data_IF_052388862744
#
_entry.id   IF_052388862744
#
_cell.length_a   1.000
_cell.length_b   1.000
_cell.length_c   1.000
_cell.angle_alpha   90.00
_cell.angle_beta   90.00
_cell.angle_gamma   90.00
#
_symmetry.space_group_name_H-M   'P 1'
#
loop_
_entity.id
_entity.type
_entity.pdbx_description
1 polymer ?
#
# COMPACT_ATOMS: atom_id res chain seq x y z
N UNK A 1 16.28 13.99 -6.13
CA UNK A 1 16.83 12.41 -6.81
C UNK A 1 15.60 12.34 -7.90
N UNK A 2 14.64 12.29 -7.73
CA UNK A 2 13.91 11.86 -9.07
C UNK A 2 14.42 12.58 -10.15
N UNK A 3 15.06 13.84 -10.15
CA UNK A 3 15.34 14.86 -11.32
C UNK A 3 16.71 13.96 -11.91
N UNK A 4 17.36 13.27 -10.93
CA UNK A 4 18.90 12.29 -10.75
C UNK A 4 18.54 11.14 -12.21
N UNK A 5 17.38 10.64 -11.63
CA UNK A 5 17.04 9.30 -11.91
C UNK A 5 16.71 9.89 -13.71
N UNK A 6 15.70 10.59 -13.73
CA UNK A 6 15.51 11.50 -15.27
C UNK A 6 15.99 11.36 -15.89
N UNK A 7 17.22 11.87 -15.67
CA UNK A 7 18.71 12.75 -16.39
C UNK A 7 19.84 11.55 -16.88
N UNK A 8 18.96 10.43 -16.18
CA UNK A 8 20.76 9.28 -16.05
C UNK A 8 21.09 8.35 -17.70
N UNK A 9 20.13 9.17 -18.63
CA UNK A 9 20.10 8.18 -20.01
C UNK A 9 19.75 6.76 -19.88
N UNK A 10 19.18 6.46 -18.60
CA UNK A 10 19.08 4.75 -18.26
C UNK A 10 17.12 4.61 -18.71
N UNK A 11 16.34 3.18 -18.90
CA UNK A 11 15.29 3.00 -18.80
C UNK A 11 15.10 3.26 -17.07
N UNK A 12 13.79 4.11 -16.59
CA UNK A 12 13.81 4.41 -15.02
C UNK A 12 11.90 4.31 -14.78
N UNK A 13 11.70 3.43 -13.73
CA UNK A 13 10.36 3.91 -13.18
C UNK A 13 10.36 4.03 -12.16
N UNK A 14 10.12 5.08 -11.75
CA UNK A 14 9.55 5.65 -10.45
C UNK A 14 7.88 5.64 -9.77
N UNK A 15 8.59 4.97 -8.76
CA UNK A 15 6.92 4.67 -7.87
C UNK A 15 7.28 5.13 -6.42
N UNK A 16 5.72 5.80 -6.67
CA UNK A 16 5.61 6.99 -5.11
C UNK A 16 4.50 6.15 -4.39
N UNK A 17 4.74 5.69 -3.62
CA UNK A 17 4.03 4.77 -2.39
C UNK A 17 3.61 5.62 -1.46
N UNK A 18 2.11 5.52 -1.35
CA UNK A 18 1.87 5.90 0.32
C UNK A 18 2.53 5.09 1.73
N UNK A 19 1.62 5.47 2.87
CA UNK A 19 1.44 4.73 4.17
C UNK A 19 2.20 3.08 3.63
N UNK A 20 2.87 2.63 3.75
CA UNK A 20 2.64 0.93 3.81
C UNK A 20 2.36 0.41 4.98
N UNK A 21 1.15 -0.85 5.07
CA UNK A 21 0.57 -1.35 5.98
C UNK A 21 0.78 -3.15 5.57
N UNK A 22 0.36 -3.78 6.72
CA UNK A 22 0.07 -4.94 6.23
C UNK A 22 1.34 -6.41 7.24
N UNK A 23 1.42 -6.92 7.01
CA UNK A 23 2.52 -8.30 7.53
C UNK A 23 3.84 -7.49 7.41
N UNK A 24 4.54 -7.77 8.39
CA UNK A 24 5.88 -7.47 8.87
C UNK A 24 6.19 -5.68 8.64
N UNK A 25 4.87 -4.77 8.06
CA UNK A 25 5.83 -3.40 7.65
C UNK A 25 5.51 -2.38 9.12
N UNK A 26 5.05 -3.04 10.57
CA UNK A 26 5.38 -2.34 11.74
C UNK A 26 4.55 -1.97 12.35
N UNK A 27 4.27 -0.92 11.43
CA UNK A 27 3.13 0.23 11.10
C UNK A 27 1.09 -0.12 11.99
N UNK A 28 1.16 -1.70 11.04
CA UNK A 28 -0.51 -1.80 11.57
C UNK A 28 -0.31 -2.55 13.13
N UNK A 29 0.63 -2.81 13.42
CA UNK A 29 0.90 -3.34 15.12
C UNK A 29 1.17 -2.21 15.84
N UNK A 30 2.29 -1.56 15.02
CA UNK A 30 1.81 0.17 15.93
C UNK A 30 0.61 0.47 16.61
N UNK A 31 -0.12 0.87 15.20
CA UNK A 31 -2.01 1.06 15.97
C UNK A 31 -2.54 0.19 16.34
N UNK A 32 -2.27 -0.97 16.20
CA UNK A 32 -3.11 -2.24 17.05
C UNK A 32 -2.81 -2.28 18.54
N UNK A 33 -1.65 -1.68 18.99
CA UNK A 33 -0.72 -1.80 20.05
C UNK A 33 -1.10 -0.30 21.03
N UNK A 34 -0.86 0.64 20.20
CA UNK A 34 -1.70 1.67 20.59
C UNK A 34 -3.37 2.07 20.90
N UNK A 35 -3.88 1.24 20.14
CA UNK A 35 -5.06 1.29 20.12
C UNK A 35 -5.58 0.71 21.43
N UNK A 36 -5.01 -0.94 21.58
CA UNK A 36 -5.33 -1.42 23.02
C UNK A 36 -4.90 -0.93 24.10
N UNK A 37 -3.84 -0.05 24.06
CA UNK A 37 -3.04 0.92 25.22
C UNK A 37 -4.09 2.04 25.25
N UNK A 38 -4.87 2.60 24.51
CA UNK A 38 -5.43 3.81 24.67
C UNK A 38 -4.88 5.02 23.84
N UNK A 39 -3.75 4.50 23.30
CA UNK A 39 -2.88 6.00 23.30
C UNK A 39 -3.02 6.59 21.72
N UNK A 40 -3.85 6.01 20.90
CA UNK A 40 -4.45 6.15 19.54
C UNK A 40 -4.73 7.79 20.07
N UNK A 41 -3.89 8.31 18.89
CA UNK A 41 -3.72 10.10 18.31
C UNK A 41 -3.66 10.22 17.04
N UNK A 42 -5.15 10.97 16.63
CA UNK A 42 -5.35 11.11 15.29
C UNK A 42 -4.68 12.47 14.86
N UNK A 43 -3.64 13.36 13.95
CA UNK A 43 -3.40 14.26 13.28
C UNK A 43 -4.57 15.11 13.58
N UNK A 44 -4.61 16.42 14.14
CA UNK A 44 -5.27 17.83 14.18
C UNK A 44 -7.01 16.77 14.73
N UNK A 45 -8.17 17.01 14.08
CA UNK A 45 -9.31 16.44 14.14
C UNK A 45 -9.67 15.02 13.40
N UNK A 46 -8.39 14.75 12.43
CA UNK A 46 -8.19 13.41 11.52
C UNK A 46 -9.30 13.54 10.45
N UNK A 47 -9.67 14.81 9.71
CA UNK A 47 -10.20 14.79 8.95
C UNK A 47 -9.14 14.80 7.33
N UNK A 48 -7.90 14.61 7.91
CA UNK A 48 -6.91 14.30 6.69
C UNK A 48 -6.62 13.18 6.14
N UNK A 49 -7.03 12.99 4.72
CA UNK A 49 -6.71 12.05 3.97
C UNK A 49 -5.24 11.15 4.39
N UNK A 50 -5.15 10.05 4.59
CA UNK A 50 -3.81 9.06 5.00
C UNK A 50 -3.90 8.27 3.36
N UNK A 51 -3.12 8.33 2.35
CA UNK A 51 -2.70 7.53 1.50
C UNK A 51 -1.91 6.10 1.90
N UNK A 52 -2.70 5.06 2.01
CA UNK A 52 -2.36 3.73 2.34
C UNK A 52 -1.80 3.00 1.24
N UNK A 53 -1.12 2.15 1.39
CA UNK A 53 -0.61 0.71 0.38
C UNK A 53 -0.07 -0.64 1.20
N UNK A 54 -1.37 -1.55 0.21
CA UNK A 54 -0.28 -2.92 1.19
C UNK A 54 0.74 -3.54 0.56
N UNK A 55 1.73 -4.11 1.56
CA UNK A 55 2.93 -4.72 1.19
C UNK A 55 2.84 -5.33 0.02
N UNK A 56 1.59 -6.17 -0.25
CA UNK A 56 2.07 -7.20 -1.29
C UNK A 56 1.43 -6.52 -2.85
N UNK A 57 0.45 -5.40 -2.54
CA UNK A 57 0.28 -4.42 -3.22
C UNK A 57 1.76 -4.15 -4.27
N UNK A 58 2.21 -3.11 -3.21
CA UNK A 58 3.45 -2.48 -3.43
C UNK A 58 4.43 -3.04 -3.99
N UNK A 59 4.57 -4.95 -3.82
CA UNK A 59 5.35 -5.52 -3.94
C UNK A 59 5.04 -6.26 -5.63
N UNK A 60 3.48 -6.00 -5.56
CA UNK A 60 3.38 -6.76 -7.26
C UNK A 60 3.50 -5.65 -8.33
N UNK A 61 3.52 -4.11 -7.35
CA UNK A 61 3.80 -2.77 -8.63
C UNK A 61 4.96 -2.89 -8.63
N UNK A 62 6.17 -3.24 -7.98
CA UNK A 62 7.37 -3.32 -8.21
C UNK A 62 8.24 -4.06 -9.31
N UNK A 63 7.42 -5.50 -9.21
CA UNK A 63 7.75 -6.86 -10.47
C UNK A 63 7.06 -6.12 -11.59
N UNK A 64 5.76 -5.06 -11.81
CA UNK A 64 5.18 -4.86 -12.65
C UNK A 64 6.14 -3.68 -13.35
N UNK A 65 6.90 -3.31 -12.63
CA UNK A 65 7.57 -2.10 -13.07
C UNK A 65 8.84 -2.75 -13.71
N UNK A 66 9.03 -4.07 -13.43
CA UNK A 66 10.66 -4.46 -13.53
C UNK A 66 10.03 -4.95 -15.14
N UNK A 67 9.26 -5.75 -15.00
CA UNK A 67 8.77 -6.81 -16.79
C UNK A 67 8.42 -5.51 -17.38
N UNK A 68 7.95 -4.30 -17.38
CA UNK A 68 7.79 -3.90 -18.33
C UNK A 68 8.70 -3.04 -18.99
N UNK A 69 8.42 -2.80 -20.74
CA UNK A 69 9.46 -2.53 -21.64
C UNK A 69 8.70 -1.21 -21.90
N UNK A 70 8.34 -0.73 -21.60
CA UNK A 70 7.56 0.71 -22.02
C UNK A 70 8.62 2.00 -21.46
N UNK A 71 8.58 3.23 -21.69
CA UNK A 71 9.06 4.49 -21.94
C UNK A 71 9.19 4.76 -20.52
N UNK A 72 10.28 5.48 -19.93
CA UNK A 72 10.14 5.96 -18.38
C UNK A 72 8.98 6.66 -17.91
N UNK A 73 8.80 6.56 -16.46
CA UNK A 73 7.46 6.93 -15.92
C UNK A 73 7.40 6.80 -14.26
N UNK A 74 7.14 8.38 -13.88
CA UNK A 74 6.44 8.27 -12.45
C UNK A 74 5.01 7.58 -12.05
N UNK A 75 5.06 6.92 -11.69
CA UNK A 75 3.98 6.01 -10.92
C UNK A 75 3.44 6.29 -9.87
N UNK A 76 2.45 6.96 -9.17
CA UNK A 76 1.79 7.05 -8.30
C UNK A 76 0.90 5.03 -7.47
N UNK A 77 1.72 4.79 -6.52
CA UNK A 77 0.56 3.23 -6.17
C UNK A 77 0.29 3.57 -4.83
N UNK A 78 -0.77 3.42 -4.56
CA UNK A 78 -1.82 3.68 -3.50
C UNK A 78 -2.92 2.77 -3.61
N UNK A 79 -3.71 2.57 -2.66
CA UNK A 79 -5.10 1.60 -2.20
C UNK A 79 -5.92 3.14 -3.10
N UNK A 80 -6.84 2.25 -4.01
CA UNK A 80 -8.13 2.86 -4.35
C UNK A 80 -9.03 3.72 -3.69
N UNK A 81 -9.28 3.08 -2.18
CA UNK A 81 -10.20 3.73 -1.14
C UNK A 81 -9.29 4.78 -0.30
N UNK A 82 -9.54 6.00 -0.85
CA UNK A 82 -9.46 7.13 0.06
C UNK A 82 -9.92 7.41 1.36
N UNK A 83 -9.05 7.54 2.01
CA UNK A 83 -9.74 6.83 3.99
C UNK A 83 -9.00 8.16 4.53
N UNK A 84 -9.87 9.27 5.58
CA UNK A 84 -8.67 9.74 6.96
C UNK A 84 -8.80 9.39 7.64
N UNK A 85 -7.60 9.80 8.64
CA UNK A 85 -6.72 9.11 9.80
C UNK A 85 -8.14 9.00 10.69
N UNK A 86 -9.31 10.45 10.71
CA UNK A 86 -10.01 9.74 11.54
C UNK A 86 -11.04 8.21 11.33
N UNK A 87 -10.70 7.89 10.34
CA UNK A 87 -11.68 6.34 9.85
C UNK A 87 -11.25 5.32 9.83
N UNK A 88 -9.72 5.13 9.56
CA UNK A 88 -8.62 4.44 9.80
C UNK A 88 -8.75 4.04 11.21
N UNK A 89 -8.67 5.21 12.09
CA UNK A 89 -7.50 5.16 13.11
C UNK A 89 -8.74 4.51 14.61
N UNK A 90 -9.96 5.31 14.01
CA UNK A 90 -11.57 4.64 14.55
C UNK A 90 -11.79 3.72 14.26
N UNK A 91 -11.78 2.91 13.30
CA UNK A 91 -11.71 1.40 12.93
C UNK A 91 -11.19 0.63 13.54
N UNK A 92 -9.21 0.79 13.44
CA UNK A 92 -8.52 -0.03 14.51
C UNK A 92 -8.56 -0.05 16.01
N UNK A 93 -9.19 1.70 16.52
CA UNK A 93 -10.03 1.31 18.41
C UNK A 93 -10.77 0.11 18.01
N UNK A 94 -11.66 0.19 17.25
CA UNK A 94 -12.78 -0.83 17.85
C UNK A 94 -13.01 -1.78 17.11
N UNK A 95 -11.83 -2.47 16.18
CA UNK A 95 -11.62 -3.95 15.67
C UNK A 95 -10.26 -4.57 17.54
N UNK A 96 -9.44 -3.60 18.29
CA UNK A 96 -9.11 -3.76 18.85
C UNK A 96 -10.01 -3.25 20.25
N UNK A 97 -11.16 -3.48 20.61
CA UNK A 97 -11.74 -2.83 21.42
C UNK A 97 -11.35 -1.78 22.57
N UNK A 98 -10.52 -1.17 21.76
CA UNK A 98 -9.72 0.26 22.83
C UNK A 98 -11.01 1.42 22.41
N UNK A 99 -10.50 2.43 23.24
CA UNK A 99 -11.26 3.89 23.73
C UNK A 99 -11.41 4.29 22.19
N UNK A 100 -12.00 5.09 21.73
CA UNK A 100 -12.02 6.15 20.75
C UNK A 100 -10.64 7.29 20.66
N UNK A 101 -9.89 7.29 19.38
CA UNK A 101 -8.67 7.51 19.57
C UNK A 101 -9.10 9.31 19.91
N UNK A 102 -7.68 10.00 20.45
CA UNK A 102 -7.93 10.95 20.62
C UNK A 102 -7.30 12.12 19.85
N UNK A 103 -7.79 13.52 20.02
CA UNK A 103 -7.42 14.46 19.04
C UNK A 103 -5.82 14.76 19.31
N UNK A 104 -5.04 15.12 18.14
CA UNK A 104 -3.70 15.47 18.30
C UNK A 104 -3.46 16.70 18.17
N UNK A 105 -1.91 16.86 18.50
CA UNK A 105 -1.76 18.23 17.15
C UNK A 105 -2.69 18.33 15.78
N UNK A 106 -2.47 19.93 15.83
CA UNK A 106 -3.10 20.09 14.39
C UNK A 106 -1.86 20.05 13.48
N UNK A 107 -1.53 18.99 12.17
CA UNK A 107 -0.67 19.05 11.24
C UNK A 107 -0.24 20.37 10.35
N UNK A 108 0.53 21.49 10.47
CA UNK A 108 0.22 22.35 9.82
C UNK A 108 0.42 21.87 7.49
N UNK A 109 0.19 21.01 7.53
CA UNK A 109 0.46 20.69 6.21
C UNK A 109 -1.24 20.44 5.95
N UNK A 110 -1.18 20.67 4.34
CA UNK A 110 -2.81 20.62 3.99
C UNK A 110 -2.86 19.47 3.44
N UNK A 111 -3.96 18.50 3.87
CA UNK A 111 -4.07 17.40 3.09
C UNK A 111 -4.95 17.06 1.41
N UNK A 112 -3.93 16.06 1.03
CA UNK A 112 -4.08 16.19 -0.41
C UNK A 112 -4.42 14.16 -0.61
N UNK A 113 -5.04 14.75 -1.82
CA UNK A 113 -5.96 13.40 -2.18
C UNK A 113 -5.26 13.07 -3.58
N UNK A 114 -4.40 11.63 -3.42
CA UNK A 114 -3.80 11.36 -4.66
C UNK A 114 -4.90 10.22 -5.59
N UNK A 115 -4.87 10.07 -6.64
CA UNK A 115 -5.64 8.39 -7.02
C UNK A 115 -4.57 7.82 -8.04
N UNK A 116 -4.73 6.56 -8.31
CA UNK A 116 -3.81 5.65 -9.34
C UNK A 116 -4.62 5.85 -10.39
N UNK A 117 -5.49 6.89 -11.46
CA UNK A 117 -5.88 7.00 -12.87
C UNK A 117 -4.86 6.68 -13.59
N UNK A 118 -3.86 7.54 -13.48
CA UNK A 118 -2.73 7.61 -14.25
C UNK A 118 -2.12 6.02 -14.46
N UNK A 119 -1.83 5.50 -13.38
CA UNK A 119 -1.52 4.06 -13.51
C UNK A 119 -2.34 3.02 -13.74
N UNK A 120 -3.74 2.86 -13.71
CA UNK A 120 -4.53 2.35 -14.59
C UNK A 120 -4.46 2.51 -16.02
N UNK A 121 -4.17 3.40 -16.94
CA UNK A 121 -3.97 3.40 -18.37
C UNK A 121 -2.31 2.82 -18.81
N UNK A 122 -0.95 2.83 -17.91
CA UNK A 122 0.11 2.14 -18.30
C UNK A 122 -0.30 0.63 -17.73
N UNK A 123 -0.92 0.34 -17.56
CA UNK A 123 -0.81 -1.22 -16.48
C UNK A 123 -2.15 -1.74 -17.64
N UNK A 124 -1.95 -2.37 -18.71
CA UNK A 124 -3.35 -2.83 -19.39
C UNK A 124 -3.26 -4.40 -19.04
N UNK A 125 -4.38 -4.54 -17.79
CA UNK A 125 -4.01 -5.89 -17.51
C UNK A 125 -5.03 -6.28 -16.10
N UNK A 126 -6.02 -5.23 -15.94
CA UNK A 126 -7.00 -5.15 -15.04
C UNK A 126 -7.44 -6.19 -13.34
N UNK A 127 -6.59 -6.31 -13.36
CA UNK A 127 -5.87 -6.07 -11.94
C UNK A 127 -5.78 -5.05 -10.87
N UNK A 128 -7.16 -4.46 -10.55
CA UNK A 128 -6.62 -3.44 -9.96
C UNK A 128 -6.40 -3.68 -8.17
N UNK A 129 -5.44 -3.15 -7.71
CA UNK A 129 -4.90 -3.00 -6.54
C UNK A 129 -6.31 -3.00 -5.38
N UNK A 130 -7.26 -4.17 -5.22
CA UNK A 130 -7.68 -3.93 -4.35
C UNK A 130 -7.72 -4.32 -2.90
N UNK A 131 -7.06 -4.03 -2.03
CA UNK A 131 -6.84 -3.82 -0.54
C UNK A 131 -7.32 -2.75 -0.13
N UNK A 132 -8.75 -3.02 -0.05
CA UNK A 132 -9.35 -1.48 0.78
C UNK A 132 -8.77 -1.95 2.12
N UNK A 133 -8.74 -0.52 2.69
CA UNK A 133 -7.87 -0.95 4.35
C UNK A 133 -9.13 -1.48 5.48
N UNK A 134 -10.38 -1.07 4.97
CA UNK A 134 -11.69 -1.96 5.37
C UNK A 134 -11.89 -3.50 5.45
N UNK A 135 -11.65 -3.60 4.19
CA UNK A 135 -11.76 -5.19 3.96
C UNK A 135 -10.86 -5.54 4.89
N UNK A 136 -9.26 -5.63 5.06
CA UNK A 136 -8.02 -6.32 5.62
C UNK A 136 -8.08 -6.34 6.60
N UNK A 137 -8.56 -5.23 7.71
CA UNK A 137 -7.93 -5.55 9.10
C UNK A 137 -9.19 -6.12 9.96
N UNK A 138 -10.23 -6.68 9.37
CA UNK A 138 -11.16 -8.15 9.79
C UNK A 138 -10.16 -9.30 9.65
N UNK A 139 -11.11 -10.27 10.68
CA UNK A 139 -9.68 -11.03 11.52
C UNK A 139 -8.99 -12.07 10.50
N UNK A 140 -7.67 -11.51 10.39
CA UNK A 140 -6.86 -12.07 9.92
C UNK A 140 -5.99 -13.30 10.96
N UNK A 141 -6.81 -14.64 10.36
CA UNK A 141 -6.96 -15.70 11.39
C UNK A 141 -5.73 -16.11 10.58
N UNK A 142 -4.43 -16.80 11.78
CA UNK A 142 -2.90 -17.13 11.87
C UNK A 142 -2.75 -17.94 10.85
N UNK A 143 -4.15 -18.50 10.11
CA UNK A 143 -3.62 -20.33 9.78
C UNK A 143 -4.56 -20.01 8.24
N UNK A 144 -4.68 -19.14 7.63
CA UNK A 144 -5.19 -18.81 6.31
C UNK A 144 -4.21 -18.00 5.48
N UNK A 145 -3.12 -19.07 4.83
CA UNK A 145 -2.21 -19.05 3.82
C UNK A 145 -2.32 -20.75 3.66
N UNK A 146 -3.02 -21.20 3.10
CA UNK A 146 -2.41 -22.22 2.16
C UNK A 146 -1.54 -21.86 0.89
N UNK A 147 -0.64 -21.77 1.05
CA UNK A 147 1.10 -21.98 0.13
C UNK A 147 0.12 -22.39 -1.56
N UNK A 148 -0.58 -21.36 -2.49
CA UNK A 148 -1.29 -21.17 -3.68
C UNK A 148 -0.12 -21.42 -4.30
N UNK A 149 0.45 -22.83 -3.90
CA UNK A 149 1.74 -23.44 -5.43
C UNK A 149 1.68 -22.33 -6.57
N UNK A 150 2.59 -21.74 -6.71
CA UNK A 150 3.01 -21.56 -7.71
C UNK A 150 3.19 -22.26 -8.72
N UNK A 151 2.25 -22.97 -9.59
CA UNK A 151 2.03 -23.75 -10.35
C UNK A 151 2.75 -22.90 -11.42
N UNK A 152 4.32 -23.12 -12.10
CA UNK A 152 4.87 -22.34 -12.92
C UNK A 152 4.76 -22.86 -14.01
N UNK A 153 3.47 -22.74 -15.07
CA UNK A 153 3.78 -22.99 -16.13
C UNK A 153 4.26 -23.48 -16.75
N UNK A 154 4.41 -25.28 -17.18
CA UNK A 154 5.25 -25.96 -18.05
C UNK A 154 5.83 -25.15 -19.14
N UNK A 155 5.88 -24.69 -19.75
CA UNK A 155 6.49 -23.40 -20.55
C UNK A 155 8.26 -22.63 -20.47
N UNK A 156 7.90 -22.70 -19.21
CA UNK A 156 9.30 -21.41 -18.60
C UNK A 156 10.10 -22.53 -18.16
N UNK A 157 10.08 -23.95 -18.17
CA UNK A 157 11.33 -24.61 -17.51
C UNK A 157 12.09 -24.49 -18.52
N UNK A 158 12.01 -24.91 -19.91
CA UNK A 158 12.32 -25.05 -21.18
C UNK A 158 14.09 -24.28 -21.93
N UNK A 159 13.82 -23.20 -21.00
CA UNK A 159 14.43 -22.15 -21.48
C UNK A 159 15.66 -21.93 -20.79
N UNK A 160 15.96 -22.61 -19.54
CA UNK A 160 16.55 -22.58 -18.69
C UNK A 160 18.21 -24.00 -18.90
N UNK A 161 17.47 -25.22 -19.46
CA UNK A 161 18.70 -26.05 -19.91
C UNK A 161 19.71 -26.24 -21.18
N UNK A 162 19.88 -24.81 -21.81
CA UNK A 162 20.81 -24.73 -22.56
C UNK A 162 21.70 -23.82 -22.98
N UNK A 163 22.45 -24.07 -21.21
CA UNK A 163 23.82 -22.60 -21.34
C UNK A 163 24.99 -23.59 -20.57
#
# INVERSE_FOLDING_TARGET
MERLVADSGLRWTILRDGALYGPHTSRDEMWRSQARAGELEMPGDGSDYILLVHVADLAHAFVLAVEQTQASAILSVVDDAPTTYREILTYIARLEGGPDPKRGANTPLPSFRISNARHRRYWVGGRAFKATARALLGPWNHAAEPARRMTIHPRLAKAAARS
#
